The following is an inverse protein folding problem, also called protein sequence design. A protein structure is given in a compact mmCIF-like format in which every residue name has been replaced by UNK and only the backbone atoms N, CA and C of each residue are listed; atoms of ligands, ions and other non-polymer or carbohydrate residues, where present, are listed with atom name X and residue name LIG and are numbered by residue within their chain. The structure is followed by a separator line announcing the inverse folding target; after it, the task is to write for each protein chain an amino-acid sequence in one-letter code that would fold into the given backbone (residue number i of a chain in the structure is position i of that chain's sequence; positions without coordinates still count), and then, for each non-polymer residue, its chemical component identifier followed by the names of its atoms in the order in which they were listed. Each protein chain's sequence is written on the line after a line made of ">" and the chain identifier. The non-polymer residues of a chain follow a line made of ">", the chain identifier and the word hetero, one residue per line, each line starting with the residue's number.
data_IF_438754841399
#
_entry.id   IF_438754841399
#
_cell.length_a   1.000
_cell.length_b   1.000
_cell.length_c   1.000
_cell.angle_alpha   90.00
_cell.angle_beta   90.00
_cell.angle_gamma   90.00
#
_symmetry.space_group_name_H-M   'P 1'
#
loop_
_entity.id
_entity.type
_entity.pdbx_description
1 polymer ?
#
# COMPACT_ATOMS: atom_id res chain seq x y z
N UNK A 1 16.10 -35.89 15.23
CA UNK A 1 15.25 -35.33 16.48
C UNK A 1 15.12 -33.96 15.39
N UNK A 2 13.84 -33.29 15.06
CA UNK A 2 13.67 -32.11 14.37
C UNK A 2 13.55 -30.91 15.23
N UNK A 3 14.22 -29.90 14.88
CA UNK A 3 13.89 -28.71 16.18
C UNK A 3 13.39 -27.69 14.84
N UNK A 4 12.13 -27.19 15.37
CA UNK A 4 10.80 -26.48 14.65
C UNK A 4 11.64 -25.13 14.80
N UNK A 5 12.45 -24.50 13.64
CA UNK A 5 12.95 -22.92 13.90
C UNK A 5 12.70 -22.14 12.70
N UNK A 6 10.92 -22.28 12.35
CA UNK A 6 10.52 -21.66 10.92
C UNK A 6 9.60 -20.41 11.75
N UNK A 7 9.06 -20.25 13.24
CA UNK A 7 7.76 -19.53 13.67
C UNK A 7 8.47 -17.78 13.57
N UNK A 8 10.34 -17.97 14.18
CA UNK A 8 10.40 -16.57 14.79
C UNK A 8 10.88 -15.26 13.66
N UNK A 9 11.80 -16.37 11.88
CA UNK A 9 11.65 -15.64 10.95
C UNK A 9 10.99 -14.27 10.50
N UNK A 10 9.56 -14.75 10.82
CA UNK A 10 8.22 -14.16 10.50
C UNK A 10 7.73 -12.81 11.13
N UNK A 11 8.04 -13.25 12.70
CA UNK A 11 7.76 -12.26 13.35
C UNK A 11 8.65 -10.89 13.63
N UNK A 12 10.25 -11.67 13.50
CA UNK A 12 11.17 -10.20 13.52
C UNK A 12 11.15 -9.73 12.34
N UNK A 13 11.35 -9.90 11.45
CA UNK A 13 10.68 -9.54 9.97
C UNK A 13 9.52 -8.42 9.79
N UNK A 14 8.47 -8.33 10.99
CA UNK A 14 7.30 -7.46 10.36
C UNK A 14 7.32 -6.53 11.68
N UNK A 15 7.84 -6.66 13.03
CA UNK A 15 8.90 -5.66 13.83
C UNK A 15 9.16 -4.81 13.16
N UNK A 16 9.92 -4.94 12.59
CA UNK A 16 11.16 -4.38 11.77
C UNK A 16 10.26 -3.41 10.66
N UNK A 17 8.94 -3.72 10.28
CA UNK A 17 8.40 -2.49 9.34
C UNK A 17 7.50 -1.69 9.47
N UNK A 18 6.90 -1.73 10.99
CA UNK A 18 5.75 -0.84 11.75
C UNK A 18 6.45 -0.02 12.52
N UNK A 19 7.84 -0.42 12.99
CA UNK A 19 8.00 0.73 14.31
C UNK A 19 9.17 1.74 14.19
N UNK A 20 8.66 2.97 13.77
CA UNK A 20 9.85 4.16 13.73
C UNK A 20 10.49 4.32 15.36
N UNK A 21 11.23 4.01 16.09
CA UNK A 21 12.05 4.85 16.98
C UNK A 21 11.92 4.26 17.91
N UNK A 22 13.08 3.24 18.63
CA UNK A 22 13.56 3.25 19.71
C UNK A 22 15.15 2.58 19.77
N UNK A 23 16.03 3.16 20.45
CA UNK A 23 16.84 2.77 20.62
C UNK A 23 18.00 1.37 20.50
N UNK A 24 16.40 0.73 21.40
CA UNK A 24 16.59 -0.87 20.74
C UNK A 24 16.80 -1.95 19.75
N UNK A 25 16.32 -1.12 18.57
CA UNK A 25 16.39 -1.79 17.39
C UNK A 25 17.21 -1.33 16.39
N UNK A 26 18.48 -0.58 16.85
CA UNK A 26 19.69 -0.71 16.50
C UNK A 26 20.69 -1.69 16.84
N UNK A 27 20.79 -2.13 17.98
CA UNK A 27 20.94 -3.58 18.12
C UNK A 27 20.38 -4.63 17.52
N UNK A 28 19.39 -4.48 17.19
CA UNK A 28 18.55 -5.82 16.32
C UNK A 28 18.89 -5.78 14.85
N UNK A 29 18.74 -4.15 14.71
CA UNK A 29 19.49 -4.50 12.58
C UNK A 29 21.16 -4.86 12.99
N UNK A 30 21.92 -4.38 13.56
CA UNK A 30 23.22 -5.01 13.67
C UNK A 30 23.63 -5.94 13.75
N UNK A 31 22.58 -6.79 14.73
CA UNK A 31 22.53 -8.13 14.56
C UNK A 31 22.21 -9.02 13.41
N UNK A 32 21.06 -8.49 12.75
CA UNK A 32 20.52 -9.20 11.36
C UNK A 32 21.42 -8.73 10.42
N UNK A 33 22.14 -7.58 10.36
CA UNK A 33 23.65 -7.47 9.58
C UNK A 33 24.54 -8.00 9.42
N UNK A 34 24.97 -8.83 10.65
CA UNK A 34 25.77 -9.68 11.44
C UNK A 34 25.56 -11.38 10.60
N UNK A 35 24.49 -11.29 11.56
CA UNK A 35 24.13 -13.32 11.68
C UNK A 35 23.20 -13.23 10.45
N UNK A 36 22.95 -12.62 9.59
CA UNK A 36 21.42 -13.23 8.84
C UNK A 36 21.92 -11.63 7.62
N UNK A 37 22.94 -12.23 6.85
CA UNK A 37 23.29 -11.51 5.59
C UNK A 37 21.86 -10.74 4.67
N UNK A 38 20.94 -11.94 4.52
CA UNK A 38 19.68 -12.36 3.41
C UNK A 38 18.38 -11.55 4.18
N UNK A 39 18.66 -11.25 5.58
CA UNK A 39 17.45 -10.53 5.98
C UNK A 39 16.35 -9.67 5.57
N UNK A 40 17.04 -8.75 4.36
CA UNK A 40 16.30 -7.87 3.31
C UNK A 40 15.93 -8.55 2.83
N UNK A 41 16.01 -9.46 2.31
CA UNK A 41 14.99 -10.01 1.05
C UNK A 41 14.12 -10.90 1.86
N UNK A 42 14.43 -11.73 3.10
CA UNK A 42 13.30 -12.37 3.61
C UNK A 42 12.52 -11.39 4.09
N UNK A 43 12.73 -10.36 4.82
CA UNK A 43 11.88 -9.40 4.84
C UNK A 43 10.99 -8.60 3.59
N UNK A 44 11.52 -8.33 2.24
CA UNK A 44 10.78 -8.05 1.53
C UNK A 44 9.84 -9.57 0.67
N UNK A 45 10.12 -10.35 1.23
CA UNK A 45 9.17 -11.66 1.00
C UNK A 45 8.38 -11.62 2.17
N UNK A 46 8.69 -12.09 3.23
CA UNK A 46 7.35 -11.42 3.92
C UNK A 46 6.72 -10.48 4.33
N UNK A 47 6.76 -9.52 3.32
CA UNK A 47 5.96 -8.31 3.47
C UNK A 47 4.85 -8.41 1.96
N UNK A 48 5.48 -9.32 0.99
CA UNK A 48 4.94 -10.12 -0.16
C UNK A 48 3.53 -10.83 -0.09
N UNK A 49 3.84 -11.66 0.98
CA UNK A 49 3.42 -13.02 1.23
C UNK A 49 2.19 -12.64 2.25
N UNK A 50 1.24 -13.23 2.95
CA UNK A 50 0.64 -13.16 3.80
C UNK A 50 1.38 -13.54 4.80
N UNK A 51 2.16 -12.33 5.71
CA UNK A 51 2.47 -12.03 6.62
C UNK A 51 1.75 -12.89 7.83
N UNK A 52 2.13 -13.37 8.91
CA UNK A 52 1.89 -14.10 9.87
C UNK A 52 0.38 -13.18 10.74
N UNK A 53 0.82 -11.82 10.23
CA UNK A 53 -0.31 -10.97 10.81
C UNK A 53 -1.32 -11.10 9.82
N UNK A 54 -1.51 -11.54 8.56
CA UNK A 54 -2.37 -11.28 7.56
C UNK A 54 -2.06 -9.64 7.13
N UNK A 55 -1.44 -8.75 7.70
CA UNK A 55 -1.38 -7.79 7.50
C UNK A 55 -0.81 -7.21 6.05
N UNK A 56 -1.00 -6.77 4.76
CA UNK A 56 -0.42 -6.15 3.74
C UNK A 56 0.42 -5.12 3.75
N UNK A 57 1.41 -5.13 3.75
CA UNK A 57 2.71 -4.15 3.67
C UNK A 57 2.91 -3.52 2.62
N UNK A 58 2.05 -2.45 2.37
CA UNK A 58 1.22 -1.36 1.35
C UNK A 58 2.57 -0.59 1.56
N UNK A 59 3.44 -0.47 0.14
CA UNK A 59 4.55 0.42 -0.54
C UNK A 59 3.91 2.15 -0.30
N UNK A 60 4.46 2.75 -0.06
CA UNK A 60 4.84 4.34 0.12
C UNK A 60 4.04 4.80 -1.06
N UNK A 61 4.53 4.11 -2.60
CA UNK A 61 4.13 5.10 -3.48
C UNK A 61 2.67 4.50 -3.96
N UNK A 62 2.00 3.19 -3.14
CA UNK A 62 0.80 2.94 -3.65
C UNK A 62 0.03 3.74 -2.43
N UNK A 63 0.31 3.73 -1.10
CA UNK A 63 -0.07 4.55 -0.21
C UNK A 63 -0.55 6.32 -0.88
N UNK A 64 0.58 6.50 -1.36
CA UNK A 64 0.74 7.81 -1.87
C UNK A 64 -0.32 8.37 -2.96
N UNK A 65 -0.51 6.88 -3.81
CA UNK A 65 -1.73 6.80 -4.82
C UNK A 65 -3.18 7.13 -4.64
N UNK A 66 -3.12 6.00 -2.75
CA UNK A 66 -4.38 6.04 -2.73
C UNK A 66 -4.92 7.34 -2.44
N UNK A 67 -4.43 7.86 -1.81
CA UNK A 67 -4.56 9.65 -0.84
C UNK A 67 -4.65 10.72 -1.47
N UNK A 68 -4.25 10.30 -2.96
CA UNK A 68 -4.50 11.53 -4.52
C UNK A 68 -6.25 11.03 -4.56
N UNK A 69 -6.78 10.00 -4.53
CA UNK A 69 -7.76 9.55 -4.65
C UNK A 69 -8.63 9.91 -4.12
N UNK A 70 -9.00 9.62 -3.14
CA UNK A 70 -9.23 10.06 -1.43
C UNK A 70 -10.02 11.69 -2.00
N UNK A 71 -8.77 12.30 -2.16
CA UNK A 71 -9.19 13.93 -2.53
C UNK A 71 -9.51 14.04 -4.04
N UNK A 72 -9.93 12.94 -5.38
CA UNK A 72 -10.15 13.05 -6.02
C UNK A 72 -11.71 12.69 -6.78
N UNK A 73 -11.90 11.32 -5.85
CA UNK A 73 -12.97 10.91 -6.06
C UNK A 73 -13.48 11.49 -4.77
N UNK A 74 -13.40 11.31 -3.46
CA UNK A 74 -14.40 11.66 -2.33
C UNK A 74 -14.98 13.08 -2.27
N UNK A 75 -13.76 13.88 -2.39
CA UNK A 75 -13.75 15.49 -2.44
C UNK A 75 -14.19 15.79 -3.82
N UNK A 76 -14.58 15.21 -4.62
CA UNK A 76 -14.93 15.57 -6.64
C UNK A 76 -13.86 16.40 -7.30
N UNK A 77 -12.52 16.29 -6.51
CA UNK A 77 -11.88 17.77 -7.15
C UNK A 77 -10.96 16.96 -8.90
N UNK A 78 -10.97 18.06 -8.96
CA UNK A 78 -10.47 17.65 -10.86
C UNK A 78 -9.02 16.85 -10.55
N UNK A 79 -8.44 15.71 -11.31
CA UNK A 79 -7.64 15.12 -11.75
C UNK A 79 -5.98 16.06 -11.70
N UNK A 80 -6.37 17.73 -12.38
CA UNK A 80 -5.57 18.81 -12.55
C UNK A 80 -4.82 18.91 -11.09
N UNK A 81 -5.48 18.55 -9.97
CA UNK A 81 -5.22 19.01 -8.36
C UNK A 81 -3.61 18.93 -8.12
N UNK A 82 -3.85 17.13 -8.72
CA UNK A 82 -2.10 17.10 -7.77
C UNK A 82 -1.21 17.60 -8.51
N UNK A 83 -1.23 18.60 -9.46
CA UNK A 83 0.11 19.21 -10.28
C UNK A 83 -0.07 20.47 -10.00
N UNK A 84 -1.04 20.80 -9.14
CA UNK A 84 -1.11 22.36 -9.04
C UNK A 84 0.33 22.75 -8.26
N UNK A 85 0.95 23.40 -7.98
CA UNK A 85 1.89 24.62 -7.18
C UNK A 85 1.93 24.34 -5.86
N UNK A 86 0.46 24.83 -5.50
CA UNK A 86 0.44 25.10 -4.37
C UNK A 86 -0.06 23.66 -3.88
N UNK A 87 -0.52 23.16 -4.39
CA UNK A 87 -1.25 21.70 -3.31
C UNK A 87 0.18 20.92 -3.41
N UNK A 88 1.13 20.83 -4.67
CA UNK A 88 2.14 20.15 -3.73
C UNK A 88 3.09 20.77 -3.20
N UNK A 89 3.19 21.96 -2.82
CA UNK A 89 3.69 22.23 -1.35
C UNK A 89 3.34 22.03 -0.44
N UNK A 90 1.95 22.27 -0.20
CA UNK A 90 1.40 22.37 1.03
C UNK A 90 0.83 20.46 1.81
N UNK A 91 0.81 20.02 0.73
CA UNK A 91 0.52 18.28 0.28
C UNK A 91 2.17 17.51 0.78
N UNK A 92 1.80 16.97 2.03
CA UNK A 92 2.60 15.57 2.64
C UNK A 92 3.00 14.82 1.37
N UNK A 93 2.57 14.50 0.15
CA UNK A 93 2.22 13.47 -0.65
C UNK A 93 3.78 13.90 -1.84
N UNK A 94 3.65 12.65 -2.29
CA UNK A 94 5.23 12.48 -3.38
C UNK A 94 3.96 12.89 -4.63
N UNK A 95 4.97 14.05 -5.65
CA UNK A 95 4.00 14.71 -6.30
C UNK A 95 3.93 13.27 -7.60
N UNK A 96 2.99 13.36 -7.78
CA UNK A 96 2.35 12.94 -8.78
C UNK A 96 1.93 13.86 -10.31
N UNK A 97 2.09 12.96 -11.70
CA UNK A 97 1.76 13.66 -12.53
C UNK A 97 0.11 12.99 -13.08
N UNK A 98 -0.84 13.86 -13.49
CA UNK A 98 -2.28 13.69 -13.79
C UNK A 98 -2.23 12.63 -14.59
N UNK A 99 -1.27 12.67 -15.31
CA UNK A 99 -1.25 11.14 -16.63
C UNK A 99 -1.56 9.67 -16.05
N UNK A 100 -0.44 9.77 -14.75
CA UNK A 100 -0.46 8.48 -13.72
C UNK A 100 -1.10 8.65 -13.46
N UNK A 101 -2.01 9.13 -12.53
CA UNK A 101 -3.00 9.27 -11.80
C UNK A 101 -4.07 8.70 -12.05
N UNK A 102 -4.11 9.34 -13.23
CA UNK A 102 -5.71 8.98 -14.23
C UNK A 102 -5.01 7.59 -14.87
N UNK A 103 -4.04 6.56 -15.08
CA UNK A 103 -3.52 5.42 -15.65
C UNK A 103 -4.09 4.22 -14.33
N UNK A 104 -3.89 4.54 -13.12
CA UNK A 104 -4.08 3.95 -12.17
C UNK A 104 -5.87 3.93 -12.05
N UNK A 105 -6.40 5.17 -12.05
CA UNK A 105 -7.59 5.25 -11.82
C UNK A 105 -8.68 4.49 -12.82
N UNK A 106 -7.82 4.16 -13.56
CA UNK A 106 -8.68 3.22 -15.19
C UNK A 106 -8.45 1.46 -14.25
N UNK A 107 -7.46 1.35 -13.72
CA UNK A 107 -7.49 0.00 -13.15
C UNK A 107 -8.24 -0.08 -12.01
N UNK A 108 -8.31 1.03 -11.44
CA UNK A 108 -9.39 1.03 -10.40
C UNK A 108 -10.95 0.90 -10.66
N UNK A 109 -11.32 1.45 -12.04
CA UNK A 109 -12.14 1.31 -12.55
C UNK A 109 -12.55 -0.41 -13.29
N UNK A 110 -11.60 -0.68 -13.54
CA UNK A 110 -11.55 -2.02 -14.12
C UNK A 110 -12.34 -2.91 -12.94
N UNK A 111 -11.77 -2.58 -11.73
CA UNK A 111 -11.69 -3.56 -11.06
C UNK A 111 -12.87 -3.27 -9.85
N UNK A 112 -13.55 -1.91 -9.97
CA UNK A 112 -14.90 -1.60 -9.09
C UNK A 112 -15.96 -2.32 -10.49
N UNK A 113 -15.95 -1.68 -11.68
CA UNK A 113 -16.91 -2.64 -12.22
C UNK A 113 -17.09 -4.53 -12.75
N UNK A 114 -16.12 -5.04 -12.08
CA UNK A 114 -15.91 -6.73 -12.01
C UNK A 114 -16.66 -6.41 -10.84
N UNK A 115 -16.27 -5.87 -9.34
CA UNK A 115 -16.99 -5.95 -8.17
C UNK A 115 -18.22 -5.56 -8.16
N UNK A 116 -18.61 -4.68 -8.89
CA UNK A 116 -20.49 -4.19 -9.21
C UNK A 116 -21.03 -5.29 -10.06
N UNK A 117 -20.37 -5.62 -11.09
CA UNK A 117 -20.76 -6.96 -11.75
C UNK A 117 -21.31 -8.11 -10.77
N UNK A 118 -20.45 -8.36 -9.93
CA UNK A 118 -20.52 -9.47 -8.73
C UNK A 118 -22.23 -9.11 -8.01
N UNK A 119 -21.77 -8.14 -7.77
CA UNK A 119 -22.95 -7.56 -6.40
C UNK A 119 -24.25 -7.31 -7.25
N UNK A 120 -24.05 -6.74 -8.40
CA UNK A 120 -25.58 -6.72 -9.55
C UNK A 120 -26.84 -7.80 -9.50
N UNK A 121 -27.68 -7.64 -9.04
CA UNK A 121 -29.29 -8.90 -9.39
C UNK A 121 -29.51 -8.84 -11.03
N UNK A 122 -29.72 -10.06 -10.93
CA UNK A 122 -30.30 -10.46 -12.37
C UNK A 122 -31.18 -9.36 -13.09
N UNK A 123 -31.88 -8.42 -12.13
CA UNK A 123 -32.93 -7.50 -13.03
C UNK A 123 -32.41 -6.48 -12.02
N UNK A 124 -32.09 -5.24 -12.75
CA UNK A 124 -32.13 -4.27 -12.16
C UNK A 124 -32.47 -2.51 -13.12
N UNK A 125 -32.62 -1.52 -12.57
CA UNK A 125 -33.15 -0.27 -13.37
C UNK A 125 -31.71 0.83 -13.23
N UNK A 126 -32.07 1.26 -14.35
CA UNK A 126 -31.04 2.72 -14.39
C UNK A 126 -31.82 3.74 -14.35
N UNK A 127 -31.50 4.87 -13.41
CA UNK A 127 -32.02 5.78 -13.93
C UNK A 127 -31.30 6.91 -14.47
N UNK A 128 -31.12 7.69 -15.79
CA UNK A 128 -30.61 8.58 -16.07
C UNK A 128 -31.03 10.32 -15.97
N UNK A 129 -29.69 11.03 -15.03
CA UNK A 129 -30.01 12.19 -14.62
C UNK A 129 -29.87 13.31 -16.38
N UNK A 130 -30.69 13.67 -16.65
CA UNK A 130 -30.20 14.81 -18.30
C UNK A 130 -29.61 15.92 -17.67
#
# INVERSE_FOLDING_TARGET
>A
MSSSNKPLRNKLVVSLLFTKHSGRMRNLITHLRINHPTYLEDVGRGAKDRNSLRLRVIDEAIRNIFRCYEWVVMDRLPLSLVERKMMRKNASLTPIAKKTLKTYLMRIFESVEARVAEELPATFGIVLDG
#
